data_IF_927750039621
#
_entry.id   IF_927750039621
#
_cell.length_a   1.000
_cell.length_b   1.000
_cell.length_c   1.000
_cell.angle_alpha   90.00
_cell.angle_beta   90.00
_cell.angle_gamma   90.00
#
_symmetry.space_group_name_H-M   'P 1'
#
loop_
_entity.id
_entity.type
_entity.pdbx_description
1 polymer ?
#
# COMPACT_ATOMS: atom_id res chain seq x y z
N UNK A 1 33.01 6.02 7.24
CA UNK A 1 32.08 4.69 7.44
C UNK A 1 33.10 3.79 8.88
N UNK A 2 34.71 4.25 8.80
CA UNK A 2 35.53 3.56 9.40
C UNK A 2 35.12 3.11 11.13
N UNK A 3 34.13 4.28 11.40
CA UNK A 3 33.60 4.40 12.87
C UNK A 3 33.07 3.42 12.98
N UNK A 4 32.47 2.51 12.00
CA UNK A 4 31.97 1.11 12.15
C UNK A 4 32.76 -0.09 12.78
N UNK A 5 33.67 0.02 12.62
CA UNK A 5 34.78 -0.83 12.98
C UNK A 5 34.59 -1.57 14.27
N UNK A 6 34.64 -0.52 15.22
CA UNK A 6 34.35 -0.88 16.83
C UNK A 6 33.08 -1.64 16.87
N UNK A 7 32.09 -1.06 16.56
CA UNK A 7 30.45 -1.59 16.29
C UNK A 7 30.07 -2.88 15.26
N UNK A 8 30.78 -3.10 14.70
CA UNK A 8 30.34 -4.08 13.74
C UNK A 8 30.03 -5.24 14.30
N UNK A 9 29.99 -5.67 15.49
CA UNK A 9 29.30 -6.79 16.14
C UNK A 9 28.15 -6.23 16.50
N UNK A 10 27.65 -4.95 16.94
CA UNK A 10 26.28 -5.05 16.90
C UNK A 10 25.44 -4.27 15.76
N UNK A 11 25.99 -3.99 14.88
CA UNK A 11 25.65 -4.05 13.49
C UNK A 11 25.17 -5.07 12.28
N UNK A 12 26.02 -6.28 12.96
CA UNK A 12 26.31 -7.56 12.15
C UNK A 12 24.48 -8.06 12.28
N UNK A 13 23.72 -7.57 13.01
CA UNK A 13 22.99 -8.12 13.19
C UNK A 13 21.76 -6.94 13.62
N UNK A 14 20.34 -7.29 12.82
CA UNK A 14 19.18 -6.33 13.57
C UNK A 14 19.14 -7.09 15.29
N UNK A 15 18.57 -5.40 15.50
CA UNK A 15 18.19 -5.75 17.31
C UNK A 15 16.99 -6.67 17.40
N UNK A 16 17.03 -7.25 18.71
CA UNK A 16 15.92 -8.45 18.54
C UNK A 16 13.95 -8.16 18.47
N UNK A 17 14.16 -6.93 18.95
CA UNK A 17 13.05 -6.31 18.73
C UNK A 17 12.65 -5.34 17.39
N UNK A 18 13.49 -5.25 16.34
CA UNK A 18 13.52 -5.00 15.13
C UNK A 18 12.27 -5.37 14.35
N UNK A 19 11.33 -4.86 13.92
CA UNK A 19 9.68 -5.01 13.44
C UNK A 19 9.83 -5.37 11.81
N UNK A 20 10.18 -6.43 11.60
CA UNK A 20 10.40 -6.81 9.50
C UNK A 20 8.94 -6.73 9.42
N UNK A 21 8.50 -6.23 8.32
CA UNK A 21 7.50 -6.53 7.48
C UNK A 21 7.17 -5.95 6.56
N UNK A 22 6.03 -5.32 5.69
CA UNK A 22 5.97 -4.78 4.62
C UNK A 22 5.54 -3.72 4.57
N UNK A 23 4.98 -2.91 3.04
CA UNK A 23 4.51 -2.11 2.69
C UNK A 23 3.75 -1.97 1.66
N UNK A 24 2.09 -1.40 1.71
CA UNK A 24 1.58 -1.36 0.60
C UNK A 24 1.02 0.28 0.33
N UNK A 25 0.49 0.71 -0.95
CA UNK A 25 -0.25 2.28 -1.25
C UNK A 25 -1.54 1.43 -1.67
N UNK A 26 -2.36 2.16 -0.93
CA UNK A 26 -3.81 2.24 -1.11
C UNK A 26 -4.35 2.02 -3.07
N UNK A 27 -3.62 3.23 -3.16
CA UNK A 27 -4.19 3.20 -4.73
C UNK A 27 -3.97 1.98 -6.05
N UNK A 28 -2.44 0.98 -5.09
CA UNK A 28 -2.12 0.00 -5.64
C UNK A 28 -2.58 -0.96 -5.97
N UNK A 29 -3.50 -1.19 -4.50
CA UNK A 29 -4.17 -2.40 -3.92
C UNK A 29 -5.07 -2.82 -3.43
N UNK A 30 -5.92 -1.82 -3.27
CA UNK A 30 -7.18 -1.67 -2.94
C UNK A 30 -8.18 -2.26 -3.53
N UNK A 31 -8.48 -1.91 -4.76
CA UNK A 31 -9.43 -1.74 -5.38
C UNK A 31 -10.59 -1.23 -5.31
N UNK A 32 -12.00 -1.84 -5.18
CA UNK A 32 -13.12 -1.08 -5.10
C UNK A 32 -13.30 0.19 -5.25
N UNK A 33 -13.20 0.69 -6.18
CA UNK A 33 -13.02 1.91 -6.21
C UNK A 33 -14.45 2.57 -5.68
N UNK A 34 -15.34 2.18 -6.23
CA UNK A 34 -16.82 2.79 -5.63
C UNK A 34 -17.80 2.04 -4.91
N UNK A 35 -16.64 1.18 -3.91
CA UNK A 35 -18.09 0.69 -2.82
C UNK A 35 -17.69 1.07 -1.63
N UNK A 36 -18.87 1.13 -0.71
CA UNK A 36 -19.20 1.41 0.23
C UNK A 36 -18.78 2.59 0.22
N UNK A 37 -19.59 3.75 -0.89
CA UNK A 37 -19.84 5.30 -0.60
C UNK A 37 -18.17 5.72 -1.03
N UNK A 38 -17.65 5.53 -1.39
CA UNK A 38 -16.03 5.79 -1.70
C UNK A 38 -16.85 6.64 -2.84
N UNK A 39 -15.58 7.69 -3.53
CA UNK A 39 -15.47 8.52 -4.93
C UNK A 39 -14.37 8.13 -5.08
N UNK A 40 -14.12 8.43 -6.57
CA UNK A 40 -13.09 8.22 -7.30
C UNK A 40 -12.04 9.47 -6.52
N UNK A 41 -11.08 8.94 -6.41
CA UNK A 41 -9.47 9.68 -6.50
C UNK A 41 -9.39 10.32 -7.07
N UNK A 42 -7.77 11.16 -7.76
CA UNK A 42 -7.09 11.88 -8.71
C UNK A 42 -6.21 10.35 -9.10
N UNK A 43 -6.03 9.44 -8.52
CA UNK A 43 -5.55 8.17 -9.43
C UNK A 43 -6.29 7.45 -9.99
N UNK A 44 -7.66 7.23 -9.47
CA UNK A 44 -9.12 6.65 -9.94
C UNK A 44 -9.02 6.93 -11.74
N UNK A 45 -8.82 8.57 -12.08
CA UNK A 45 -8.92 8.38 -13.05
C UNK A 45 -7.74 9.35 -13.96
N UNK A 46 -6.57 8.53 -13.28
CA UNK A 46 -5.15 8.57 -14.41
C UNK A 46 -4.76 7.51 -14.99
N UNK A 47 -5.00 7.11 -16.30
CA UNK A 47 -5.23 5.95 -16.79
C UNK A 47 -3.44 5.08 -16.66
N UNK A 48 -2.93 5.88 -17.10
CA UNK A 48 -1.66 6.01 -17.24
C UNK A 48 -0.32 6.36 -16.04
N UNK A 49 -0.87 6.65 -14.73
CA UNK A 49 -0.48 7.15 -13.70
C UNK A 49 0.49 8.28 -12.89
N UNK A 50 0.72 8.23 -11.97
CA UNK A 50 0.95 10.10 -11.47
C UNK A 50 1.09 10.77 -12.55
N UNK A 51 1.97 10.58 -13.24
CA UNK A 51 3.01 11.77 -14.84
C UNK A 51 2.10 11.80 -15.48
N UNK A 52 0.85 11.04 -15.51
CA UNK A 52 -0.08 11.08 -16.88
C UNK A 52 -1.10 11.99 -16.35
N UNK A 53 -2.07 12.49 -17.36
CA UNK A 53 -2.94 13.26 -16.96
C UNK A 53 -4.25 12.91 -16.79
N UNK A 54 -5.05 13.42 -16.16
CA UNK A 54 -6.63 12.95 -15.83
C UNK A 54 -7.15 12.47 -16.86
N UNK A 55 -8.33 11.51 -17.02
CA UNK A 55 -8.50 10.95 -17.91
C UNK A 55 -10.12 10.24 -18.00
N UNK A 56 -11.14 10.67 -17.74
CA UNK A 56 -12.44 9.96 -17.60
C UNK A 56 -12.86 9.44 -18.02
N UNK A 57 -12.51 9.16 -19.88
CA UNK A 57 -12.90 8.29 -20.49
C UNK A 57 -12.34 7.25 -21.08
N UNK A 58 -11.43 6.86 -20.42
CA UNK A 58 -10.13 5.86 -20.79
C UNK A 58 -10.76 4.39 -20.34
N UNK A 59 -10.37 3.60 -21.29
CA UNK A 59 -11.35 2.37 -21.21
C UNK A 59 -10.59 1.08 -20.18
N UNK A 60 -9.56 1.79 -19.59
CA UNK A 60 -8.99 0.63 -18.43
C UNK A 60 -8.02 1.58 -17.25
N UNK A 61 -8.12 1.32 -15.92
CA UNK A 61 -7.74 2.08 -14.80
C UNK A 61 -7.06 1.27 -14.23
N UNK A 62 -5.95 1.29 -14.00
CA UNK A 62 -5.22 0.11 -12.91
C UNK A 62 -5.93 0.16 -11.24
N UNK A 63 -5.92 1.34 -11.14
CA UNK A 63 -6.28 1.38 -9.39
C UNK A 63 -8.10 0.51 -9.31
N UNK A 64 -8.55 0.68 -10.27
CA UNK A 64 -10.21 0.50 -9.84
C UNK A 64 -10.25 -1.11 -9.57
N UNK A 65 -9.35 -1.65 -9.62
CA UNK A 65 -9.87 -3.20 -9.13
C UNK A 65 -7.80 -2.95 -8.64
N UNK A 66 -6.82 -2.75 -9.22
CA UNK A 66 -5.15 -3.10 -8.11
C UNK A 66 -5.42 -4.92 -7.78
N UNK A 67 -5.21 -5.08 -6.75
CA UNK A 67 -5.12 -6.69 -6.37
C UNK A 67 -6.12 -6.71 -5.55
N UNK A 68 -7.26 -5.89 -5.46
CA UNK A 68 -8.51 -6.32 -5.43
C UNK A 68 -8.43 -6.63 -3.42
N UNK A 69 -7.49 -6.04 -2.49
CA UNK A 69 -7.22 -6.22 -1.69
C UNK A 69 -8.57 -6.07 -0.38
N UNK A 70 -9.20 -4.86 -0.87
CA UNK A 70 -10.55 -4.70 -0.46
C UNK A 70 -11.44 -6.16 -0.09
N UNK A 71 -11.63 -6.79 -1.15
CA UNK A 71 -12.22 -7.95 -1.02
C UNK A 71 -11.45 -9.14 -0.29
N UNK A 72 -9.93 -9.31 -0.28
CA UNK A 72 -9.34 -10.08 0.16
C UNK A 72 -8.58 -9.79 1.47
N UNK A 73 -8.71 -8.65 2.16
CA UNK A 73 -7.56 -8.36 3.30
C UNK A 73 -7.37 -9.06 4.07
N UNK A 74 -8.58 -9.98 5.10
CA UNK A 74 -8.49 -11.02 5.76
C UNK A 74 -7.41 -11.65 5.43
N UNK A 75 -7.65 -12.67 4.47
CA UNK A 75 -6.56 -13.80 3.94
C UNK A 75 -5.54 -13.47 3.65
N UNK A 76 -5.00 -12.29 3.02
CA UNK A 76 -3.38 -11.74 3.22
C UNK A 76 -3.15 -10.81 3.98
N UNK A 77 -3.70 -10.25 5.07
CA UNK A 77 -3.64 -9.96 6.26
C UNK A 77 -2.89 -11.52 7.04
N UNK A 78 -3.57 -12.88 6.94
CA UNK A 78 -3.54 -13.77 7.56
C UNK A 78 -1.93 -14.48 6.95
N UNK A 79 -2.29 -14.39 5.81
CA UNK A 79 -0.76 -14.61 5.34
C UNK A 79 0.63 -13.63 5.76
N UNK A 80 0.48 -12.43 5.39
CA UNK A 80 1.83 -11.61 6.17
C UNK A 80 2.15 -12.29 7.19
N UNK A 81 0.99 -12.51 8.52
CA UNK A 81 1.26 -13.39 9.93
C UNK A 81 2.03 -14.72 9.73
N UNK A 82 1.65 -15.35 8.80
CA UNK A 82 1.92 -16.58 8.54
C UNK A 82 3.68 -16.07 7.99
N UNK A 83 4.22 -14.83 7.20
CA UNK A 83 5.68 -14.93 6.58
C UNK A 83 6.31 -14.54 7.83
N UNK A 84 5.65 -13.95 9.13
CA UNK A 84 6.10 -13.50 10.07
C UNK A 84 6.19 -12.14 10.25
N UNK A 85 5.37 -11.33 9.23
CA UNK A 85 5.51 -9.94 10.05
C UNK A 85 4.95 -9.41 11.08
N UNK A 86 5.92 -8.52 11.52
CA UNK A 86 5.44 -7.78 12.56
C UNK A 86 4.83 -6.23 12.80
N UNK A 87 5.25 -5.52 11.49
CA UNK A 87 4.84 -4.34 11.39
C UNK A 87 4.05 -4.70 9.43
N UNK A 88 3.30 -4.16 9.26
CA UNK A 88 2.62 -3.70 8.15
C UNK A 88 2.37 -2.34 8.00
N UNK A 89 2.86 -1.30 6.64
CA UNK A 89 2.27 0.18 6.73
C UNK A 89 1.91 -0.30 5.12
N UNK A 90 1.05 0.79 5.49
CA UNK A 90 -0.10 1.34 4.45
C UNK A 90 -0.53 2.60 4.40
N UNK A 91 -1.29 3.11 3.42
CA UNK A 91 -2.01 4.35 3.05
C UNK A 91 -3.25 3.99 2.87
N UNK A 92 -4.31 4.84 3.24
CA UNK A 92 -5.58 4.87 2.78
C UNK A 92 -5.99 6.05 2.14
N UNK A 93 -6.97 5.23 1.03
CA UNK A 93 -7.38 6.47 0.08
C UNK A 93 -8.15 7.04 0.60
N UNK A 94 -7.56 9.17 0.81
CA UNK A 94 -8.66 9.60 1.39
C UNK A 94 -9.98 9.52 0.86
N UNK A 95 -10.45 9.21 -0.02
CA UNK A 95 -12.08 9.34 -0.78
C UNK A 95 -12.86 8.14 -0.01
N UNK A 96 -12.31 7.32 0.16
CA UNK A 96 -13.00 6.22 1.02
C UNK A 96 -13.89 6.47 2.52
N UNK A 97 -12.61 7.37 3.22
CA UNK A 97 -12.84 7.89 4.63
C UNK A 97 -14.24 9.09 3.73
N UNK A 98 -13.84 10.03 3.29
CA UNK A 98 -14.58 11.51 3.06
C UNK A 98 -14.49 11.19 1.83
N UNK A 99 -15.49 11.07 0.97
CA UNK A 99 -15.60 10.89 -0.27
C UNK A 99 -15.92 12.37 -0.90
N UNK A 100 -16.37 13.23 -0.43
CA UNK A 100 -16.25 14.50 -1.16
C UNK A 100 -15.79 15.19 -0.50
N UNK A 101 -14.74 15.07 0.58
CA UNK A 101 -13.43 16.27 1.23
C UNK A 101 -14.01 16.79 2.52
#
# INVERSE_FOLDING_TARGET
MQKFSKDRKVMDSFPEDFLWGGATAANQYEGAYLENGKLPSVADVQPHGVFGYPDRNAKFYPTHEGIDFYHHYKEDIAEFGEMGFKVYRTSIAWTRLFPTG
#
